data_IF_757693796625
#
_entry.id   IF_757693796625
#
_cell.length_a   1.000
_cell.length_b   1.000
_cell.length_c   1.000
_cell.angle_alpha   90.00
_cell.angle_beta   90.00
_cell.angle_gamma   90.00
#
_symmetry.space_group_name_H-M   'P 1'
#
loop_
_entity.id
_entity.type
_entity.pdbx_description
1 polymer ?
#
# COMPACT_ATOMS: atom_id res chain seq x y z
N UNK A 1 11.29 -11.38 -10.08
CA UNK A 1 11.52 -10.77 -11.29
C UNK A 1 10.00 -10.95 -11.82
N UNK A 2 8.45 -11.28 -11.34
CA UNK A 2 7.15 -11.02 -11.78
C UNK A 2 6.64 -10.08 -10.58
N UNK A 3 7.10 -9.82 -9.13
CA UNK A 3 6.84 -8.29 -8.67
C UNK A 3 7.84 -7.05 -8.82
N UNK A 4 8.98 -7.60 -9.31
CA UNK A 4 9.62 -6.66 -10.08
C UNK A 4 8.83 -5.64 -11.26
N UNK A 5 8.34 -6.34 -11.75
CA UNK A 5 7.63 -5.95 -13.47
C UNK A 5 6.25 -5.70 -12.87
N UNK A 6 5.31 -6.17 -12.03
CA UNK A 6 4.43 -5.15 -11.16
C UNK A 6 4.70 -4.18 -10.69
N UNK A 7 5.56 -4.07 -10.18
CA UNK A 7 6.32 -2.49 -9.93
C UNK A 7 6.83 -1.71 -10.69
N UNK A 8 7.00 -2.19 -11.70
CA UNK A 8 7.65 -1.20 -13.12
C UNK A 8 8.47 -0.77 -12.71
N UNK A 9 9.16 -1.76 -11.91
CA UNK A 9 11.04 -1.75 -11.63
C UNK A 9 11.74 -2.63 -12.15
N UNK A 10 12.97 -2.29 -11.82
CA UNK A 10 14.40 -3.50 -12.13
C UNK A 10 14.56 -4.30 -10.86
N UNK A 11 14.90 -5.60 -11.87
CA UNK A 11 16.03 -6.24 -10.55
C UNK A 11 17.60 -5.56 -10.50
N UNK A 12 18.30 -4.99 -9.37
CA UNK A 12 19.28 -4.49 -9.38
C UNK A 12 19.94 -5.29 -8.39
N UNK A 13 19.64 -6.27 -7.73
CA UNK A 13 20.49 -7.61 -7.12
C UNK A 13 19.31 -8.80 -7.10
N UNK A 14 19.87 -9.84 -7.22
CA UNK A 14 18.57 -10.95 -7.50
C UNK A 14 18.54 -11.82 -5.90
N UNK A 15 19.73 -12.04 -5.31
CA UNK A 15 19.66 -12.64 -3.87
C UNK A 15 19.00 -14.39 -3.87
N UNK A 16 19.26 -14.67 -3.04
CA UNK A 16 18.87 -16.06 -2.55
C UNK A 16 17.46 -16.74 -2.81
N UNK A 17 16.86 -16.53 -4.14
CA UNK A 17 15.27 -17.41 -3.81
C UNK A 17 14.38 -16.40 -3.04
N UNK A 18 13.98 -15.08 -2.92
CA UNK A 18 13.52 -13.98 -1.93
C UNK A 18 11.85 -14.85 -2.75
N UNK A 19 11.34 -14.55 -1.17
CA UNK A 19 9.46 -14.60 -1.22
C UNK A 19 9.53 -13.42 -0.60
N UNK A 20 7.73 -13.04 -0.56
CA UNK A 20 7.93 -11.75 0.09
C UNK A 20 5.92 -12.17 0.44
N UNK A 21 5.65 -12.38 1.52
CA UNK A 21 4.60 -12.57 1.88
C UNK A 21 3.52 -11.52 2.71
N UNK A 22 4.65 -10.46 3.40
CA UNK A 22 3.80 -9.17 3.91
C UNK A 22 4.17 -8.15 3.37
N UNK A 23 4.18 -6.89 3.60
CA UNK A 23 4.38 -5.56 2.82
C UNK A 23 4.87 -5.18 4.36
N UNK A 24 5.85 -4.12 4.26
CA UNK A 24 5.95 -3.72 5.74
C UNK A 24 6.87 -1.77 4.82
N UNK A 25 6.56 -0.93 5.70
CA UNK A 25 7.34 0.42 5.67
C UNK A 25 8.16 0.68 6.89
N UNK A 26 7.97 0.16 7.58
CA UNK A 26 8.41 0.12 8.85
C UNK A 26 9.63 -1.05 9.37
N UNK A 27 10.84 -0.23 9.55
CA UNK A 27 12.15 -1.44 9.26
C UNK A 27 12.51 -2.55 10.50
N UNK A 28 11.97 -2.01 11.75
CA UNK A 28 11.17 -2.10 12.93
C UNK A 28 10.36 -3.14 13.36
N UNK A 29 9.52 -3.28 12.09
CA UNK A 29 8.45 -4.24 12.36
C UNK A 29 8.01 -5.07 10.95
N UNK A 30 8.96 -6.00 11.02
CA UNK A 30 9.56 -7.28 10.00
C UNK A 30 8.55 -8.42 10.53
N UNK A 31 7.90 -9.10 9.73
CA UNK A 31 7.10 -10.43 9.75
C UNK A 31 7.84 -11.63 9.61
N UNK A 32 8.92 -10.84 9.05
CA UNK A 32 9.62 -12.50 8.18
C UNK A 32 9.27 -12.77 6.80
N UNK A 33 9.88 -12.98 5.97
CA UNK A 33 9.44 -12.72 4.54
C UNK A 33 8.94 -11.54 4.07
N UNK A 34 9.13 -10.16 4.50
CA UNK A 34 9.11 -9.06 4.46
C UNK A 34 9.21 -8.69 2.83
N UNK A 35 8.56 -7.83 2.01
CA UNK A 35 8.35 -6.53 0.87
C UNK A 35 9.01 -5.35 1.79
N UNK A 36 10.36 -4.93 1.93
CA UNK A 36 10.28 -3.54 2.62
C UNK A 36 10.16 -2.58 1.37
N UNK A 37 9.51 -1.80 1.91
CA UNK A 37 9.28 -0.41 0.28
C UNK A 37 9.35 0.88 2.07
N UNK A 38 10.85 1.41 1.57
CA UNK A 38 11.23 2.52 1.99
C UNK A 38 10.62 3.85 1.39
N UNK A 39 9.90 4.61 2.23
CA UNK A 39 9.70 5.66 1.78
C UNK A 39 9.82 7.22 2.05
N UNK A 40 10.40 8.15 1.66
CA UNK A 40 11.31 9.35 2.08
C UNK A 40 9.36 10.14 2.05
N UNK A 41 10.36 10.70 3.47
CA UNK A 41 9.59 10.90 3.84
C UNK A 41 9.93 12.63 4.78
N UNK A 42 9.33 13.67 5.19
CA UNK A 42 9.82 14.72 5.87
C UNK A 42 10.84 14.89 6.89
N UNK A 43 11.35 14.56 7.54
CA UNK A 43 12.30 13.95 8.73
C UNK A 43 13.18 12.77 8.58
N UNK A 44 13.20 12.06 7.54
CA UNK A 44 13.72 10.94 7.45
C UNK A 44 13.85 9.87 6.09
N UNK A 45 14.41 9.54 5.46
CA UNK A 45 14.18 8.68 3.88
C UNK A 45 14.78 7.48 4.39
N UNK A 46 13.51 6.14 4.21
CA UNK A 46 13.45 4.99 3.98
C UNK A 46 14.72 4.17 4.11
N UNK A 47 15.37 4.65 2.85
CA UNK A 47 16.22 4.27 2.17
C UNK A 47 17.63 4.04 3.28
N UNK A 48 17.98 4.31 4.22
CA UNK A 48 18.84 4.49 4.99
C UNK A 48 18.97 3.57 5.88
N UNK A 49 17.55 3.21 5.90
CA UNK A 49 16.88 1.80 6.89
C UNK A 49 17.05 0.12 6.26
N UNK A 50 17.52 0.30 4.90
CA UNK A 50 17.07 -1.49 4.61
C UNK A 50 18.09 -2.07 4.71
N UNK A 51 18.91 -2.19 5.29
CA UNK A 51 19.90 -2.85 5.24
C UNK A 51 18.87 -3.71 6.97
N UNK A 52 18.53 -2.66 7.74
CA UNK A 52 18.20 -2.87 9.32
C UNK A 52 16.88 -3.75 8.93
N UNK A 53 16.06 -3.48 7.98
CA UNK A 53 14.58 -3.96 7.21
C UNK A 53 14.63 -5.88 7.14
N UNK A 54 16.10 -5.54 6.16
CA UNK A 54 16.39 -7.10 6.22
C UNK A 54 16.90 -7.96 7.07
N UNK A 55 17.85 -7.14 8.24
CA UNK A 55 18.49 -7.62 9.14
C UNK A 55 17.51 -8.16 10.44
N UNK A 56 16.57 -7.52 10.31
CA UNK A 56 14.97 -8.02 10.68
C UNK A 56 13.54 -8.88 10.05
N UNK A 57 14.24 -9.09 8.91
CA UNK A 57 13.05 -10.49 7.89
C UNK A 57 13.00 -10.11 7.02
N UNK A 58 13.48 -9.24 5.99
CA UNK A 58 13.19 -8.56 4.87
C UNK A 58 13.62 -9.55 3.80
N UNK A 59 13.19 -10.09 3.17
CA UNK A 59 13.92 -10.32 1.84
C UNK A 59 13.73 -9.65 0.53
N UNK A 60 12.66 -8.88 0.53
CA UNK A 60 12.74 -8.24 -0.97
C UNK A 60 12.96 -6.57 -0.60
N UNK A 61 13.32 -5.77 -1.12
CA UNK A 61 13.45 -4.41 -1.59
C UNK A 61 13.14 -3.82 -2.03
N UNK A 62 12.32 -2.46 -1.89
CA UNK A 62 12.51 -1.82 -3.31
C UNK A 62 13.24 -0.83 -2.91
N UNK A 63 13.85 -0.11 -3.72
CA UNK A 63 14.82 0.83 -3.73
C UNK A 63 14.60 2.41 -5.00
N UNK A 64 14.74 3.31 -5.02
CA UNK A 64 14.56 4.67 -6.23
C UNK A 64 16.32 4.88 -5.88
N UNK A 65 17.07 4.39 -5.01
CA UNK A 65 18.77 5.29 -5.23
C UNK A 65 19.87 4.05 -5.86
N UNK A 66 19.16 2.97 -5.86
CA UNK A 66 20.64 1.56 -6.32
C UNK A 66 19.67 1.21 -7.46
N UNK A 67 20.75 1.42 -8.19
CA UNK A 67 20.30 0.83 -9.72
C UNK A 67 21.35 -0.44 -10.22
N UNK A 68 22.30 -0.13 -9.83
CA UNK A 68 23.46 -1.22 -10.29
C UNK A 68 23.67 -2.25 -8.85
N UNK A 69 24.33 -3.07 -9.14
CA UNK A 69 24.72 -4.46 -8.65
C UNK A 69 25.97 -3.61 -7.90
N UNK A 70 26.59 -2.93 -8.09
CA UNK A 70 27.59 -2.12 -7.28
C UNK A 70 27.15 -1.08 -6.59
N UNK A 71 26.24 -0.22 -6.47
CA UNK A 71 25.57 0.55 -5.64
C UNK A 71 25.15 -0.41 -4.61
N UNK A 72 24.81 -1.35 -5.03
CA UNK A 72 23.49 -2.04 -4.12
C UNK A 72 24.50 -2.86 -3.02
N UNK A 73 25.83 -3.22 -3.60
CA UNK A 73 26.70 -3.11 -2.39
C UNK A 73 27.80 -2.51 -2.07
N UNK A 74 27.32 -1.04 -2.46
CA UNK A 74 28.12 0.03 -1.60
C UNK A 74 27.20 0.11 -0.24
N UNK A 75 25.91 0.45 -0.76
CA UNK A 75 25.01 0.59 0.35
C UNK A 75 25.02 -0.81 1.51
N UNK A 76 25.25 -1.72 0.61
CA UNK A 76 25.43 -2.89 1.77
C UNK A 76 26.80 -2.62 2.76
N UNK A 77 27.58 -2.31 2.43
CA UNK A 77 29.35 -2.20 2.72
C UNK A 77 28.98 -0.75 3.99
N UNK A 78 28.20 0.28 3.46
CA UNK A 78 27.86 1.10 4.52
C UNK A 78 26.81 1.27 5.33
N UNK A 79 25.44 0.30 5.28
CA UNK A 79 24.94 0.43 6.45
C UNK A 79 25.12 -0.54 6.85
N UNK A 80 25.48 -1.73 6.87
CA UNK A 80 25.90 -2.90 7.46
C UNK A 80 26.76 -2.53 8.41
N UNK A 81 28.00 -1.61 8.31
CA UNK A 81 29.15 -1.08 9.15
C UNK A 81 30.30 -2.03 9.41
N UNK A 82 30.40 -3.24 8.40
CA UNK A 82 31.14 -4.73 9.41
C UNK A 82 30.75 -5.29 10.07
N UNK A 83 29.38 -5.58 9.61
CA UNK A 83 28.61 -6.42 10.40
C UNK A 83 28.07 -7.66 9.62
N UNK A 84 28.79 -8.84 10.07
CA UNK A 84 28.96 -9.78 8.51
C UNK A 84 27.74 -10.50 8.85
N UNK A 85 27.18 -10.76 10.22
CA UNK A 85 25.33 -11.22 9.96
C UNK A 85 24.55 -10.73 8.72
N UNK A 86 24.59 -9.03 9.06
CA UNK A 86 23.67 -8.18 8.58
C UNK A 86 24.04 -7.91 6.65
N UNK A 87 25.55 -7.91 6.47
CA UNK A 87 25.67 -8.43 5.32
C UNK A 87 25.50 -9.52 4.45
N UNK A 88 25.84 -10.27 5.27
CA UNK A 88 25.17 -12.02 4.33
C UNK A 88 23.51 -11.46 4.29
N UNK A 89 22.75 -11.50 5.21
CA UNK A 89 21.34 -11.38 4.89
C UNK A 89 21.16 -10.24 3.92
N UNK A 90 21.59 -8.77 4.09
CA UNK A 90 21.71 -7.83 2.87
C UNK A 90 21.20 -8.54 1.56
N UNK A 91 23.04 -9.58 0.89
CA UNK A 91 23.77 -10.28 -0.03
C UNK A 91 22.44 -11.51 -0.40
N UNK A 92 21.79 -12.00 0.21
CA UNK A 92 20.53 -12.47 0.03
C UNK A 92 18.74 -12.26 -0.38
N UNK A 93 18.85 -11.14 0.08
CA UNK A 93 17.57 -10.24 -0.18
C UNK A 93 17.95 -10.20 -1.82
N UNK A 94 16.60 -10.00 -2.41
CA UNK A 94 16.39 -9.30 -3.69
C UNK A 94 16.25 -7.27 -3.07
N UNK A 95 16.79 -6.87 -4.51
CA UNK A 95 16.78 -5.29 -4.75
C UNK A 95 16.08 -5.24 -5.68
N UNK A 96 15.38 -4.57 -5.04
CA UNK A 96 14.22 -3.92 -7.08
C UNK A 96 14.45 -2.39 -6.89
N UNK A 97 15.30 -2.23 -8.05
CA UNK A 97 15.08 -0.66 -8.05
C UNK A 97 13.60 0.02 -8.82
N UNK A 98 13.22 1.01 -8.51
CA UNK A 98 12.07 1.27 -9.25
C UNK A 98 12.25 3.19 -9.16
N UNK A 99 11.40 3.86 -9.73
CA UNK A 99 11.99 5.33 -10.05
C UNK A 99 11.42 5.92 -8.77
N UNK A 100 10.00 5.70 -8.55
CA UNK A 100 9.35 6.09 -7.05
C UNK A 100 9.26 4.99 -6.24
N UNK A 101 9.59 4.36 -5.14
CA UNK A 101 9.19 3.41 -4.28
C UNK A 101 7.46 3.58 -3.33
N UNK A 102 6.67 4.36 -3.84
CA UNK A 102 5.67 5.08 -3.54
C UNK A 102 4.77 4.52 -4.31
N UNK A 103 5.10 5.26 -5.50
CA UNK A 103 4.18 4.73 -7.20
C UNK A 103 4.64 3.33 -6.94
N UNK A 104 5.57 2.64 -7.23
CA UNK A 104 6.11 0.91 -7.58
C UNK A 104 5.13 0.09 -6.22
N UNK A 105 4.75 0.86 -4.86
CA UNK A 105 3.89 -0.18 -4.16
C UNK A 105 2.65 0.28 -4.58
N UNK A 106 2.21 1.36 -5.21
CA UNK A 106 0.37 1.48 -5.50
C UNK A 106 0.10 0.48 -7.30
N UNK A 107 0.96 0.88 -7.69
CA UNK A 107 1.71 -0.26 -9.04
C UNK A 107 0.96 -1.91 -8.72
N UNK A 108 2.01 -1.97 -7.93
CA UNK A 108 2.00 -3.61 -7.26
C UNK A 108 0.97 -4.07 -6.39
N UNK A 109 0.22 -2.65 -5.63
CA UNK A 109 -1.30 -2.84 -4.99
C UNK A 109 -2.60 -3.17 -6.31
N UNK A 110 -2.61 -2.31 -7.13
CA UNK A 110 -3.64 -2.22 -8.39
C UNK A 110 -3.42 -3.96 -9.10
N UNK A 111 -2.05 -4.12 -9.08
CA UNK A 111 -1.58 -5.67 -10.23
C UNK A 111 -2.41 -6.41 -9.03
N UNK A 112 -1.86 -6.95 -7.91
CA UNK A 112 -2.43 -7.80 -6.78
C UNK A 112 -4.24 -7.67 -6.74
N UNK A 113 -4.78 -6.63 -6.88
CA UNK A 113 -6.08 -6.43 -7.14
C UNK A 113 -6.63 -6.82 -8.42
N UNK A 114 -5.55 -6.74 -9.29
CA UNK A 114 -6.79 -7.08 -10.58
C UNK A 114 -6.21 -8.97 -10.88
N UNK A 115 -5.33 -9.60 -10.18
CA UNK A 115 -5.71 -11.06 -10.35
C UNK A 115 -6.30 -11.71 -8.76
N UNK A 116 -6.90 -10.70 -7.86
CA UNK A 116 -7.72 -10.99 -6.85
C UNK A 116 -8.90 -9.95 -7.15
N UNK A 117 -10.18 -10.76 -8.36
CA UNK A 117 -10.79 -9.32 -8.46
C UNK A 117 -11.88 -9.77 -7.40
N UNK A 118 -12.03 -10.44 -6.49
CA UNK A 118 -13.10 -9.93 -5.28
C UNK A 118 -13.74 -8.97 -5.25
N UNK A 119 -15.11 -9.05 -4.70
CA UNK A 119 -16.14 -7.69 -4.89
C UNK A 119 -15.54 -7.03 -3.80
N UNK A 120 -15.43 -5.59 -4.01
CA UNK A 120 -14.91 -4.90 -2.54
C UNK A 120 -15.71 -3.27 -2.72
N UNK A 121 -16.00 -2.91 -1.63
CA UNK A 121 -17.39 -1.84 -1.06
C UNK A 121 -16.31 -1.03 -0.10
N UNK A 122 -16.03 0.13 -0.51
CA UNK A 122 -15.09 1.38 -0.65
C UNK A 122 -15.74 2.21 0.69
N UNK A 123 -15.32 2.58 2.11
CA UNK A 123 -15.79 3.18 2.65
C UNK A 123 -15.10 4.76 2.57
N UNK A 124 -15.62 5.47 2.23
CA UNK A 124 -14.62 7.22 2.24
C UNK A 124 -16.14 8.25 3.23
N UNK A 125 -15.24 9.49 3.52
CA UNK A 125 -16.31 10.44 4.17
C UNK A 125 -15.22 11.15 4.70
N UNK A 126 -15.46 12.58 5.82
CA UNK A 126 -14.80 13.03 6.60
C UNK A 126 -15.10 12.24 8.16
N UNK A 127 -15.77 11.99 8.35
CA UNK A 127 -16.06 11.25 9.63
C UNK A 127 -16.81 9.93 9.44
N UNK A 128 -16.73 9.25 10.36
CA UNK A 128 -17.25 7.75 10.55
C UNK A 128 -17.18 6.40 9.59
N UNK A 129 -16.09 6.70 8.92
CA UNK A 129 -15.69 5.67 7.98
C UNK A 129 -15.11 4.41 8.30
N UNK A 130 -14.28 4.32 9.88
CA UNK A 130 -14.27 3.31 10.83
C UNK A 130 -15.49 2.72 10.95
N UNK A 131 -16.67 3.38 11.48
CA UNK A 131 -17.57 2.66 12.15
C UNK A 131 -18.54 2.25 10.94
N UNK A 132 -18.64 2.86 10.06
CA UNK A 132 -19.15 2.56 8.68
C UNK A 132 -18.60 0.65 8.40
N UNK A 133 -17.33 1.00 7.79
CA UNK A 133 -16.46 0.00 7.73
C UNK A 133 -16.64 -1.24 8.81
N UNK A 134 -16.84 -1.25 10.24
CA UNK A 134 -17.29 -2.49 11.03
C UNK A 134 -18.31 -2.45 10.30
N UNK A 135 -19.61 -1.91 10.87
CA UNK A 135 -20.75 -2.44 10.81
C UNK A 135 -21.41 -2.96 9.07
N UNK A 136 -20.57 -2.80 7.90
CA UNK A 136 -20.84 -3.04 6.88
C UNK A 136 -19.68 -4.59 6.99
N UNK A 137 -18.64 -4.76 7.30
CA UNK A 137 -18.32 -5.95 7.19
C UNK A 137 -18.97 -6.66 8.79
N UNK A 138 -19.00 -6.54 9.51
CA UNK A 138 -20.10 -7.19 10.59
C UNK A 138 -21.12 -7.78 9.67
N UNK A 139 -22.26 -7.26 8.73
CA UNK A 139 -23.22 -7.21 8.43
C UNK A 139 -22.73 -8.94 6.96
N UNK A 140 -22.06 -8.28 6.48
CA UNK A 140 -21.90 -8.88 5.56
C UNK A 140 -20.91 -10.31 5.80
N UNK A 141 -20.26 -10.47 7.24
CA UNK A 141 -19.95 -11.36 7.97
C UNK A 141 -20.85 -12.79 8.40
N UNK A 142 -22.15 -12.25 8.10
CA UNK A 142 -23.53 -13.24 8.17
C UNK A 142 -23.31 -14.44 7.07
N UNK A 143 -23.24 -13.74 6.10
CA UNK A 143 -22.63 -15.01 4.62
C UNK A 143 -21.53 -14.51 3.91
N UNK A 144 -20.28 -14.50 4.52
CA UNK A 144 -19.67 -14.41 3.18
C UNK A 144 -18.36 -14.51 4.27
N UNK A 145 -16.97 -14.76 3.91
CA UNK A 145 -15.76 -14.86 4.11
C UNK A 145 -15.28 -13.14 4.00
N UNK A 146 -15.22 -12.39 4.82
CA UNK A 146 -15.04 -10.65 5.15
C UNK A 146 -13.67 -10.30 5.25
N UNK A 147 -13.06 -9.66 4.40
CA UNK A 147 -11.81 -8.97 4.78
C UNK A 147 -11.82 -7.65 4.59
N UNK A 148 -11.19 -6.72 5.74
CA UNK A 148 -11.39 -5.32 5.98
C UNK A 148 -10.11 -4.87 6.04
N UNK A 149 -10.10 -3.46 5.58
CA UNK A 149 -8.56 -2.88 6.29
C UNK A 149 -8.29 -2.76 7.45
N UNK A 150 -6.72 -3.25 8.02
CA UNK A 150 -6.60 -3.11 8.93
C UNK A 150 -6.14 -2.31 9.87
N UNK A 151 -6.64 -1.69 10.92
CA UNK A 151 -6.47 -0.73 11.53
C UNK A 151 -7.11 0.45 10.79
N UNK A 152 -6.33 1.66 10.65
CA UNK A 152 -6.81 2.69 9.86
C UNK A 152 -5.33 2.96 8.09
N UNK A 153 -5.20 2.04 7.59
CA UNK A 153 -3.93 1.63 6.41
C UNK A 153 -5.05 2.24 5.04
N UNK A 154 -5.53 3.21 5.25
CA UNK A 154 -6.26 4.15 4.38
C UNK A 154 -6.09 4.77 3.67
N UNK A 155 -4.79 5.48 3.58
CA UNK A 155 -3.62 6.31 2.76
C UNK A 155 -3.45 5.79 1.61
N UNK A 156 -2.35 6.10 0.95
CA UNK A 156 -1.69 6.24 -0.41
C UNK A 156 -1.19 5.12 -0.25
N UNK A 157 -0.20 4.93 0.61
CA UNK A 157 0.61 3.61 1.34
C UNK A 157 -0.37 2.48 1.64
N UNK A 158 -1.41 2.79 2.39
CA UNK A 158 -2.23 2.26 3.23
C UNK A 158 -2.94 0.88 2.14
N UNK A 159 -3.62 1.99 1.27
CA UNK A 159 -4.42 1.21 0.29
C UNK A 159 -3.85 -0.10 -0.28
N UNK A 160 -2.70 0.30 -0.74
CA UNK A 160 -1.82 -0.53 -1.55
C UNK A 160 -1.59 -1.92 -0.84
N UNK A 161 -1.38 -1.72 0.10
CA UNK A 161 -1.28 -2.97 1.07
C UNK A 161 -2.29 -3.27 1.60
N UNK A 162 -2.66 -2.78 2.10
CA UNK A 162 -4.22 -3.73 2.33
C UNK A 162 -4.78 -4.05 0.91
N UNK A 163 -4.93 -3.79 -0.23
CA UNK A 163 -5.35 -4.47 -1.01
C UNK A 163 -4.38 -5.96 -1.66
N UNK A 164 -2.96 -5.87 -1.39
CA UNK A 164 -1.96 -6.78 -1.92
C UNK A 164 -1.92 -7.64 -0.80
N UNK A 165 -2.53 -7.54 0.48
CA UNK A 165 -2.68 -8.67 1.05
C UNK A 165 -4.00 -9.49 1.39
N UNK A 166 -5.03 -9.11 0.52
CA UNK A 166 -6.26 -9.36 0.53
C UNK A 166 -5.79 -11.14 0.65
N UNK A 167 -6.73 -11.92 1.12
CA UNK A 167 -6.05 -13.76 1.58
C UNK A 167 -7.54 -13.90 0.29
N UNK A 168 -6.65 -15.01 -0.07
CA UNK A 168 -7.34 -15.76 -1.08
C UNK A 168 -8.48 -16.68 -1.03
N UNK A 169 -8.99 -17.06 0.06
CA UNK A 169 -10.13 -17.40 0.64
C UNK A 169 -11.44 -16.19 1.09
N UNK A 170 -10.92 -14.61 0.95
CA UNK A 170 -11.75 -14.03 1.22
C UNK A 170 -12.78 -14.03 0.03
N UNK A 171 -14.19 -13.52 0.26
CA UNK A 171 -15.10 -13.53 -0.89
C UNK A 171 -15.06 -12.34 -0.81
N UNK A 172 -15.28 -11.30 -0.01
CA UNK A 172 -15.83 -10.14 0.11
C UNK A 172 -14.54 -9.26 0.91
N UNK A 173 -14.78 -7.52 0.20
CA UNK A 173 -13.68 -6.92 1.11
C UNK A 173 -14.50 -5.85 1.39
N UNK A 174 -14.33 -4.81 2.57
CA UNK A 174 -14.71 -3.66 3.02
C UNK A 174 -13.36 -2.87 3.23
N UNK A 175 -12.57 -1.85 2.29
CA UNK A 175 -11.97 -1.08 2.16
C UNK A 175 -11.91 0.44 2.53
N UNK A 176 -11.13 0.81 3.46
CA UNK A 176 -11.19 2.23 3.86
C UNK A 176 -10.45 3.42 3.19
N UNK A 177 -10.90 4.37 2.48
CA UNK A 177 -10.50 5.23 1.59
C UNK A 177 -10.14 6.74 2.19
N UNK A 178 -9.19 6.75 2.48
CA UNK A 178 -8.74 8.31 2.92
C UNK A 178 -7.86 9.40 2.21
N UNK A 179 -8.18 10.45 2.19
CA UNK A 179 -7.33 11.41 1.82
C UNK A 179 -7.27 12.70 2.72
N UNK A 180 -5.95 13.34 2.43
CA UNK A 180 -5.68 14.33 2.63
C UNK A 180 -5.33 15.75 1.74
N UNK A 181 -5.03 15.01 0.37
CA UNK A 181 -4.45 16.35 -0.14
C UNK A 181 -4.98 16.47 -1.60
N UNK A 182 -5.30 17.03 -2.22
CA UNK A 182 -5.75 16.83 -3.50
C UNK A 182 -5.19 15.74 -4.66
N UNK A 183 -6.07 15.24 -5.44
CA UNK A 183 -5.47 13.76 -6.44
C UNK A 183 -5.19 12.24 -5.65
N UNK A 184 -5.33 12.73 -3.89
CA UNK A 184 -5.37 11.45 -3.21
C UNK A 184 -6.59 10.39 -3.71
N UNK A 185 -7.82 10.94 -3.64
CA UNK A 185 -8.32 9.74 -3.42
C UNK A 185 -8.42 8.76 -4.94
N UNK A 186 -8.26 10.24 -6.15
CA UNK A 186 -8.23 9.08 -7.41
C UNK A 186 -7.17 8.60 -7.86
N UNK A 187 -5.82 8.48 -6.73
CA UNK A 187 -4.68 7.94 -6.88
C UNK A 187 -5.08 6.22 -6.05
N UNK A 188 -5.68 6.25 -5.12
CA UNK A 188 -5.93 5.02 -4.34
C UNK A 188 -7.34 4.43 -4.85
N UNK A 189 -7.88 5.42 -5.53
CA UNK A 189 -9.04 4.91 -6.48
C UNK A 189 -9.17 3.85 -7.31
N UNK A 190 -7.67 4.29 -7.75
CA UNK A 190 -7.18 3.50 -9.34
C UNK A 190 -6.70 2.18 -8.92
N UNK A 191 -6.37 2.11 -7.35
CA UNK A 191 -5.97 1.24 -6.35
C UNK A 191 -6.62 -0.11 -6.38
N UNK A 192 -7.80 0.05 -5.60
CA UNK A 192 -8.56 -0.48 -4.94
C UNK A 192 -9.88 -0.88 -5.99
N UNK A 193 -9.80 -0.35 -6.54
CA UNK A 193 -11.04 -0.48 -7.89
C UNK A 193 -12.16 -1.21 -7.00
N UNK A 194 -13.15 -0.48 -7.14
CA UNK A 194 -14.10 -1.05 -5.16
C UNK A 194 -15.23 -1.34 -6.42
N UNK A 195 -16.15 -2.06 -6.02
CA UNK A 195 -17.21 -2.12 -7.07
C UNK A 195 -18.47 -1.52 -6.57
N UNK A 196 -18.94 -1.19 -5.26
CA UNK A 196 -19.46 0.08 -4.89
C UNK A 196 -18.89 0.87 -3.65
N UNK A 197 -19.10 1.93 -3.64
CA UNK A 197 -18.59 3.21 -2.29
C UNK A 197 -19.84 3.48 -1.56
N UNK A 198 -19.44 3.90 -0.46
CA UNK A 198 -20.27 4.53 0.66
C UNK A 198 -20.08 5.61 1.14
N UNK A 199 -20.34 6.99 0.91
CA UNK A 199 -19.39 8.26 1.59
C UNK A 199 -20.70 8.32 2.51
N UNK A 200 -19.69 8.46 3.72
CA UNK A 200 -20.50 8.21 5.03
C UNK A 200 -21.21 9.80 5.53
N UNK A 201 -20.47 10.88 4.99
CA UNK A 201 -20.67 12.78 4.99
C UNK A 201 -19.44 13.44 4.70
N UNK A 202 -19.74 14.72 3.95
CA UNK A 202 -18.69 15.47 4.23
C UNK A 202 -19.12 16.81 4.92
N UNK A 203 -17.52 16.71 5.76
CA UNK A 203 -17.76 17.96 6.74
C UNK A 203 -15.90 18.88 6.78
N UNK A 204 -15.72 19.28 7.71
CA UNK A 204 -14.21 20.33 7.65
C UNK A 204 -12.66 19.64 7.53
N UNK A 205 -12.85 18.32 7.78
CA UNK A 205 -11.86 16.99 7.99
C UNK A 205 -10.80 17.82 6.57
N UNK A 206 -9.72 18.51 6.73
CA UNK A 206 -8.69 18.41 5.87
C UNK A 206 -9.25 19.86 5.04
N UNK A 207 -9.83 20.69 5.80
CA UNK A 207 -9.96 21.85 4.80
C UNK A 207 -8.86 22.32 4.60
N UNK A 208 -8.12 23.23 5.24
CA UNK A 208 -6.63 23.76 5.75
C UNK A 208 -6.00 23.04 4.29
N UNK A 209 -5.91 21.82 3.60
CA UNK A 209 -5.42 21.33 2.28
C UNK A 209 -6.24 21.55 1.09
N UNK A 210 -7.38 21.42 1.44
CA UNK A 210 -8.66 20.95 0.15
C UNK A 210 -8.96 22.86 0.20
N UNK A 211 -9.43 24.04 0.96
CA UNK A 211 -9.74 25.03 0.94
C UNK A 211 -11.57 25.56 1.14
N UNK A 212 -12.15 24.13 0.90
CA UNK A 212 -13.24 23.94 1.09
C UNK A 212 -14.30 23.36 1.59
N UNK A 213 -15.49 23.34 2.11
CA UNK A 213 -16.37 21.93 1.90
C UNK A 213 -16.55 21.26 0.69
N UNK A 214 -17.11 22.34 -0.57
CA UNK A 214 -17.31 21.63 -1.78
C UNK A 214 -15.77 21.20 -2.54
N UNK A 215 -15.06 21.47 -2.22
CA UNK A 215 -13.54 20.91 -2.46
C UNK A 215 -13.59 19.63 -1.95
N UNK A 216 -13.86 19.69 -0.52
CA UNK A 216 -13.88 18.42 0.28
C UNK A 216 -14.82 16.87 -0.72
N UNK A 217 -15.85 17.65 -0.96
CA UNK A 217 -17.00 16.60 -1.51
C UNK A 217 -16.87 16.21 -2.77
N UNK A 218 -15.75 16.85 -3.88
CA UNK A 218 -14.96 17.10 -5.05
C UNK A 218 -14.06 15.72 -4.76
N UNK A 219 -13.31 16.06 -4.11
CA UNK A 219 -12.47 15.04 -3.87
C UNK A 219 -12.61 14.05 -3.62
N UNK A 220 -13.73 13.44 -3.09
CA UNK A 220 -13.84 12.32 -2.57
C UNK A 220 -14.90 11.81 -3.23
N UNK A 221 -15.41 12.20 -4.21
CA UNK A 221 -16.38 11.91 -5.30
C UNK A 221 -14.97 11.34 -6.39
N UNK A 222 -13.82 11.46 -6.30
CA UNK A 222 -13.16 10.64 -7.36
C UNK A 222 -12.64 9.34 -6.38
N UNK A 223 -13.65 8.69 -5.35
CA UNK A 223 -13.68 6.80 -5.24
C UNK A 223 -14.11 6.66 -6.30
N UNK A 224 -14.96 6.87 -7.18
CA UNK A 224 -15.59 6.54 -8.59
C UNK A 224 -14.45 6.27 -9.37
N UNK A 225 -13.08 6.84 -9.17
CA UNK A 225 -12.20 6.64 -10.78
C UNK A 225 -11.81 5.20 -10.90
N UNK A 226 -11.86 4.77 -9.75
CA UNK A 226 -11.45 3.03 -10.04
C UNK A 226 -12.56 2.15 -10.38
N UNK A 227 -14.34 2.74 -10.09
CA UNK A 227 -15.19 1.66 -10.00
C UNK A 227 -15.60 1.51 -12.01
N UNK A 228 -16.05 0.57 -11.93
CA UNK A 228 -16.91 -0.18 -13.20
C UNK A 228 -17.89 1.17 -13.43
N UNK A 229 -18.23 1.14 -14.56
CA UNK A 229 -19.80 1.74 -14.94
C UNK A 229 -20.96 1.18 -14.47
N UNK A 230 -21.19 0.06 -14.06
CA UNK A 230 -21.65 -0.81 -13.05
C UNK A 230 -21.64 -0.69 -11.63
N UNK A 231 -20.71 0.16 -11.28
CA UNK A 231 -20.64 0.29 -9.63
C UNK A 231 -21.67 1.34 -9.67
N UNK A 232 -22.06 1.06 -7.87
CA UNK A 232 -23.15 1.97 -7.02
C UNK A 232 -22.56 2.59 -6.04
N UNK A 233 -22.88 4.06 -6.17
CA UNK A 233 -22.20 5.20 -5.22
C UNK A 233 -23.57 5.26 -3.94
N UNK A 234 -23.46 5.11 -2.23
CA UNK A 234 -24.51 5.55 -1.73
C UNK A 234 -23.74 6.75 -1.23
N UNK A 235 -24.55 7.15 -1.22
CA UNK A 235 -24.40 8.67 -0.64
C UNK A 235 -25.62 9.09 1.06
N UNK A 236 -25.38 9.87 1.96
CA UNK A 236 -25.67 10.24 3.25
C UNK A 236 -26.71 11.50 2.32
N UNK A 237 -27.82 11.28 2.14
CA UNK A 237 -28.75 12.33 2.18
C UNK A 237 -29.22 13.56 3.21
#
# INVERSE_FOLDING_TARGET
>A
EALAQAAGGVLAHEGNEPVAEHISLDSRKMAGNDLFVPIIGERADGHDYICMAIGNGATVVFTSRHKTEEEVQEAILTQCKGDKEKETAAKAAAWICVPDTRKALQDFGAYCRRNNPIPLVGITGSVGKTTTREMVAAALSAGFLVYKTPGNSNSQVGVPITVAEIPENAEIGVIELGMSEPGEMTRIANVAQVNCAVMTNIGVAHIEQLGSQENILKEKLHIQDGMSEKGTLFLNG
#
